data_IF_538644260246
#
_entry.id   IF_538644260246
#
_cell.length_a   1.000
_cell.length_b   1.000
_cell.length_c   1.000
_cell.angle_alpha   90.00
_cell.angle_beta   90.00
_cell.angle_gamma   90.00
#
_symmetry.space_group_name_H-M   'P 1'
#
loop_
_entity.id
_entity.type
_entity.pdbx_description
1 polymer ?
#
# COMPACT_ATOMS: atom_id res chain seq x y z
N UNK A 1 -20.81 16.03 -27.48
CA UNK A 1 -20.50 16.39 -28.80
C UNK A 1 -18.92 15.58 -29.36
N UNK A 2 -19.43 15.00 -30.26
CA UNK A 2 -18.23 14.06 -30.89
C UNK A 2 -17.26 15.45 -31.91
N UNK A 3 -16.09 14.67 -31.40
CA UNK A 3 -14.60 15.71 -32.52
C UNK A 3 -13.52 14.52 -32.51
N UNK A 4 -13.55 13.82 -33.68
CA UNK A 4 -12.47 12.98 -34.82
C UNK A 4 -11.95 13.81 -35.95
N UNK A 5 -11.14 14.58 -36.12
CA UNK A 5 -9.95 14.90 -37.14
C UNK A 5 -9.85 16.42 -37.53
N UNK A 6 -8.81 16.63 -37.07
CA UNK A 6 -7.90 17.23 -38.50
C UNK A 6 -6.34 17.91 -38.32
N UNK A 7 -5.56 16.39 -38.99
CA UNK A 7 -4.23 16.91 -39.40
C UNK A 7 -3.49 17.78 -39.12
N UNK A 8 -2.07 17.90 -39.44
CA UNK A 8 -1.12 17.08 -39.76
C UNK A 8 0.59 18.07 -39.89
N UNK A 9 1.48 17.44 -40.50
CA UNK A 9 2.86 17.82 -40.89
C UNK A 9 3.72 17.44 -40.09
N UNK A 10 5.04 17.01 -40.27
CA UNK A 10 5.37 16.24 -40.90
C UNK A 10 7.13 16.28 -40.49
N UNK A 11 7.82 15.58 -40.62
CA UNK A 11 9.50 15.41 -41.27
C UNK A 11 10.02 13.95 -41.28
N UNK A 12 10.77 13.86 -42.27
CA UNK A 12 11.54 12.52 -43.15
C UNK A 12 12.01 12.06 -42.57
N UNK A 13 13.02 10.81 -42.15
CA UNK A 13 14.14 9.99 -42.79
C UNK A 13 14.06 9.17 -42.90
N UNK A 14 14.30 8.73 -44.36
CA UNK A 14 14.66 7.23 -45.05
C UNK A 14 15.86 5.99 -44.33
N UNK A 15 15.33 4.99 -44.36
CA UNK A 15 16.46 3.76 -44.68
C UNK A 15 15.55 2.67 -45.60
N UNK A 16 15.98 2.27 -46.96
CA UNK A 16 15.29 1.31 -47.29
C UNK A 16 16.16 -0.09 -47.13
N UNK A 17 15.59 -1.39 -47.59
CA UNK A 17 15.97 -2.01 -48.12
C UNK A 17 14.79 -3.19 -48.72
N UNK A 18 14.67 -2.89 -50.27
CA UNK A 18 13.56 -4.18 -51.07
C UNK A 18 14.59 -5.84 -50.75
N UNK A 19 14.47 -6.32 -51.60
CA UNK A 19 12.87 -6.83 -52.24
C UNK A 19 12.59 -8.75 -51.68
N UNK A 20 11.41 -9.51 -52.29
CA UNK A 20 10.53 -9.31 -52.33
C UNK A 20 9.42 -10.16 -53.15
N UNK A 21 8.37 -10.03 -53.54
CA UNK A 21 7.65 -11.13 -54.61
C UNK A 21 7.01 -12.23 -54.06
N UNK A 22 5.62 -12.11 -54.04
CA UNK A 22 4.82 -13.26 -54.05
C UNK A 22 2.81 -12.86 -53.95
N UNK A 23 2.55 -12.28 -55.23
CA UNK A 23 0.74 -12.53 -55.35
C UNK A 23 -0.21 -13.36 -54.32
N UNK A 24 -1.39 -12.22 -54.38
CA UNK A 24 -2.44 -12.20 -54.45
C UNK A 24 -3.29 -12.94 -53.34
N UNK A 25 -3.57 -12.24 -52.01
CA UNK A 25 -5.60 -12.84 -51.57
C UNK A 25 -5.63 -11.47 -50.77
N UNK A 26 -6.88 -11.10 -51.38
CA UNK A 26 -7.59 -10.43 -50.54
C UNK A 26 -8.21 -11.41 -49.37
N UNK A 27 -7.90 -10.60 -47.86
CA UNK A 27 -8.61 -10.67 -46.78
C UNK A 27 -8.43 -9.68 -45.99
N UNK A 28 -9.97 -8.58 -45.20
CA UNK A 28 -9.52 -7.53 -44.09
C UNK A 28 -8.44 -8.25 -43.03
N UNK A 29 -7.97 -6.68 -42.31
CA UNK A 29 -7.87 -6.95 -40.93
C UNK A 29 -8.56 -7.53 -39.54
N UNK A 30 -8.19 -8.37 -39.52
CA UNK A 30 -9.17 -9.03 -38.67
C UNK A 30 -8.36 -7.95 -36.91
N UNK A 31 -9.31 -7.53 -36.62
CA UNK A 31 -8.83 -6.64 -35.12
C UNK A 31 -8.43 -7.68 -34.35
N UNK A 32 -7.22 -7.67 -33.77
CA UNK A 32 -6.42 -8.94 -33.16
C UNK A 32 -7.26 -8.64 -31.33
N UNK A 33 -7.91 -9.96 -31.03
CA UNK A 33 -7.85 -9.71 -29.74
C UNK A 33 -6.86 -9.46 -28.84
N UNK A 34 -6.75 -8.86 -27.69
CA UNK A 34 -5.38 -8.51 -27.04
C UNK A 34 -5.62 -10.42 -26.47
N UNK A 35 -4.73 -11.23 -26.46
CA UNK A 35 -4.89 -12.32 -25.36
C UNK A 35 -4.47 -12.03 -24.02
N UNK A 36 -5.36 -12.60 -22.90
CA UNK A 36 -5.52 -12.49 -21.66
C UNK A 36 -3.60 -12.61 -21.15
N UNK A 37 -3.09 -11.82 -20.33
CA UNK A 37 -2.06 -12.01 -19.98
C UNK A 37 -2.60 -12.87 -18.47
N UNK A 38 -2.05 -14.34 -18.35
CA UNK A 38 -1.96 -15.31 -17.51
C UNK A 38 -0.47 -15.27 -16.42
N UNK A 39 -1.07 -14.17 -15.19
CA UNK A 39 -0.11 -15.15 -14.31
C UNK A 39 -0.19 -16.57 -13.28
N UNK A 40 1.03 -17.09 -13.37
CA UNK A 40 0.72 -18.22 -12.55
C UNK A 40 0.76 -18.61 -11.55
N UNK A 41 0.21 -19.08 -10.51
CA UNK A 41 0.67 -19.33 -9.22
C UNK A 41 1.14 -20.64 -8.87
N UNK A 42 2.09 -20.48 -8.18
CA UNK A 42 3.26 -21.53 -7.99
C UNK A 42 2.79 -22.22 -6.58
N UNK A 43 1.91 -23.04 -6.24
CA UNK A 43 1.60 -23.36 -4.53
C UNK A 43 2.72 -24.75 -4.41
N UNK A 44 3.41 -24.89 -3.42
CA UNK A 44 4.21 -25.92 -3.10
C UNK A 44 3.84 -26.95 -1.71
N UNK A 45 4.15 -28.35 -1.47
CA UNK A 45 3.56 -29.07 -0.79
C UNK A 45 3.75 -28.34 0.58
N UNK A 46 2.45 -28.64 0.97
CA UNK A 46 2.20 -27.97 2.85
C UNK A 46 1.99 -26.25 3.06
N UNK A 47 1.90 -25.75 1.92
CA UNK A 47 1.16 -24.26 1.79
C UNK A 47 -0.13 -24.36 1.69
N UNK A 48 -0.68 -23.40 2.46
CA UNK A 48 -2.54 -23.29 2.88
C UNK A 48 -2.79 -21.68 2.12
N UNK A 49 -3.84 -21.55 1.64
CA UNK A 49 -4.53 -20.54 0.57
C UNK A 49 -5.66 -20.50 1.73
N UNK A 50 -5.59 -19.26 1.75
CA UNK A 50 -6.43 -18.74 2.77
C UNK A 50 -7.06 -17.22 2.43
N UNK A 51 -8.18 -17.84 2.13
CA UNK A 51 -9.27 -16.44 1.23
C UNK A 51 -10.16 -16.03 2.65
N UNK A 52 -10.12 -15.08 2.66
CA UNK A 52 -11.33 -14.28 3.71
C UNK A 52 -12.51 -13.64 3.20
N UNK A 53 -13.62 -13.34 3.87
CA UNK A 53 -14.48 -12.80 3.67
C UNK A 53 -14.86 -12.11 2.13
N UNK A 54 -13.61 -11.29 1.79
CA UNK A 54 -13.68 -10.47 0.55
C UNK A 54 -13.17 -11.31 -0.73
N UNK A 55 -12.56 -12.35 -0.67
CA UNK A 55 -11.40 -12.65 -1.39
C UNK A 55 -11.77 -13.97 -2.75
N UNK A 56 -11.50 -13.63 -3.80
CA UNK A 56 -11.89 -15.09 -4.68
C UNK A 56 -11.00 -15.82 -5.27
N UNK A 57 -10.70 -16.65 -5.22
CA UNK A 57 -9.70 -17.78 -6.23
C UNK A 57 -10.49 -18.25 -7.43
N UNK A 58 -9.24 -17.83 -8.56
CA UNK A 58 -10.26 -18.18 -9.83
C UNK A 58 -9.20 -18.77 -10.34
N UNK A 59 -9.66 -20.21 -10.19
CA UNK A 59 -8.63 -21.32 -10.95
C UNK A 59 -8.86 -21.48 -12.62
N UNK A 60 -8.21 -21.41 -13.29
CA UNK A 60 -8.34 -21.58 -14.85
C UNK A 60 -7.64 -22.91 -15.04
N UNK A 61 -8.11 -24.09 -15.31
CA UNK A 61 -7.66 -25.21 -16.06
C UNK A 61 -6.84 -26.07 -15.72
N UNK A 62 -7.68 -26.45 -14.81
CA UNK A 62 -7.01 -27.96 -13.43
C UNK A 62 -7.91 -28.69 -13.25
N UNK A 63 -7.17 -29.86 -13.65
CA UNK A 63 -7.96 -30.91 -14.20
C UNK A 63 -8.37 -32.02 -12.61
N UNK A 64 -8.03 -31.27 -11.44
CA UNK A 64 -8.41 -31.73 -9.87
C UNK A 64 -8.14 -31.08 -9.14
N UNK A 65 -9.20 -30.50 -8.43
CA UNK A 65 -9.00 -29.80 -6.92
C UNK A 65 -9.00 -30.92 -5.73
N UNK A 66 -8.61 -30.95 -4.79
CA UNK A 66 -8.94 -31.65 -3.54
C UNK A 66 -9.03 -30.59 -2.60
N UNK A 67 -10.01 -30.50 -1.50
CA UNK A 67 -9.77 -29.96 -0.29
C UNK A 67 -10.41 -30.86 0.60
N UNK A 68 -9.29 -30.95 1.65
CA UNK A 68 -9.84 -31.18 2.81
C UNK A 68 -10.26 -30.59 4.13
N UNK A 69 -11.59 -30.65 4.30
CA UNK A 69 -11.96 -29.91 5.26
C UNK A 69 -11.87 -30.68 6.75
N UNK A 70 -11.41 -29.98 7.88
CA UNK A 70 -10.94 -30.50 8.96
C UNK A 70 -11.78 -29.74 10.20
N UNK A 71 -12.70 -28.83 10.29
CA UNK A 71 -13.73 -28.43 10.79
C UNK A 71 -14.83 -28.38 10.92
N UNK A 72 -16.10 -28.81 11.54
CA UNK A 72 -17.78 -28.81 11.11
C UNK A 72 -18.64 -27.57 11.09
N UNK A 73 -18.18 -26.44 10.27
CA UNK A 73 -19.32 -25.73 9.19
C UNK A 73 -18.96 -25.51 8.37
N UNK A 74 -20.02 -25.26 7.37
CA UNK A 74 -20.49 -25.08 6.13
C UNK A 74 -19.51 -24.26 5.38
N UNK A 75 -18.34 -24.62 4.61
CA UNK A 75 -18.12 -24.12 2.95
C UNK A 75 -18.23 -24.67 2.09
N UNK A 76 -18.99 -23.85 1.09
CA UNK A 76 -19.89 -23.78 -0.60
C UNK A 76 -18.71 -23.85 -1.41
N UNK A 77 -18.42 -24.44 -2.38
CA UNK A 77 -17.31 -24.85 -3.26
C UNK A 77 -18.03 -24.37 -4.83
N UNK A 78 -17.76 -22.69 -5.71
CA UNK A 78 -18.03 -22.97 -6.66
C UNK A 78 -17.05 -22.74 -8.04
N UNK A 79 -17.55 -23.55 -8.88
CA UNK A 79 -16.58 -23.49 -10.15
C UNK A 79 -16.83 -22.52 -11.24
N UNK A 80 -16.18 -21.95 -11.83
CA UNK A 80 -16.49 -21.28 -13.45
C UNK A 80 -17.36 -20.82 -14.31
N UNK A 81 -16.92 -19.31 -15.02
CA UNK A 81 -17.44 -19.13 -16.50
C UNK A 81 -18.93 -19.72 -17.30
N UNK A 82 -19.32 -18.49 -17.09
CA UNK A 82 -20.79 -18.48 -17.63
C UNK A 82 -21.60 -18.88 -16.68
N UNK A 83 -21.94 -17.78 -15.90
CA UNK A 83 -23.83 -17.38 -15.45
C UNK A 83 -24.49 -19.11 -15.20
N UNK A 84 -24.61 -19.18 -14.09
CA UNK A 84 -25.66 -19.81 -13.27
C UNK A 84 -24.99 -19.92 -11.82
N UNK A 85 -25.95 -19.50 -10.80
CA UNK A 85 -25.41 -19.78 -9.38
C UNK A 85 -26.57 -20.99 -9.14
N UNK A 86 -25.88 -21.90 -8.31
CA UNK A 86 -26.68 -23.32 -8.12
C UNK A 86 -25.79 -23.49 -6.19
N UNK A 87 -27.65 -23.36 -5.71
CA UNK A 87 -27.28 -23.40 -4.35
C UNK A 87 -27.66 -24.87 -4.20
N UNK A 88 -26.92 -25.75 -3.52
CA UNK A 88 -27.74 -26.83 -2.70
C UNK A 88 -28.08 -26.85 -1.17
N UNK A 89 -28.93 -27.11 -1.27
CA UNK A 89 -29.02 -27.68 0.37
C UNK A 89 -28.44 -28.81 0.61
N UNK A 90 -28.05 -28.17 2.12
CA UNK A 90 -27.26 -29.65 2.85
C UNK A 90 -27.86 -29.71 3.90
N UNK A 91 -29.50 -30.49 3.87
CA UNK A 91 -29.83 -31.54 5.44
C UNK A 91 -30.25 -32.91 4.73
N UNK A 92 -30.09 -34.06 5.16
CA UNK A 92 -30.96 -35.34 4.53
C UNK A 92 -31.69 -35.13 5.68
N UNK A 93 -33.18 -34.99 5.27
CA UNK A 93 -34.11 -35.36 5.70
C UNK A 93 -35.23 -36.24 5.13
N UNK A 94 -35.11 -37.16 4.95
CA UNK A 94 -35.81 -38.02 4.59
C UNK A 94 -37.34 -37.59 3.21
N UNK A 95 -36.93 -37.80 2.03
CA UNK A 95 -37.57 -37.38 0.78
C UNK A 95 -37.83 -36.22 -0.01
N UNK A 96 -36.82 -36.16 -0.89
CA UNK A 96 -36.69 -35.30 -1.99
C UNK A 96 -35.08 -34.84 -3.23
N UNK A 97 -36.20 -35.18 -4.60
CA UNK A 97 -34.80 -35.86 -5.34
C UNK A 97 -34.29 -33.82 -5.53
N UNK A 98 -32.77 -33.99 -6.06
CA UNK A 98 -31.93 -32.80 -6.51
C UNK A 98 -32.80 -31.63 -7.46
N UNK A 99 -32.92 -30.66 -7.29
CA UNK A 99 -33.40 -29.70 -8.08
C UNK A 99 -32.26 -28.77 -9.09
N UNK A 100 -32.59 -28.11 -10.22
CA UNK A 100 -31.72 -27.86 -11.06
C UNK A 100 -32.45 -26.78 -11.64
N UNK A 101 -31.92 -25.71 -12.50
CA UNK A 101 -32.22 -24.37 -13.20
C UNK A 101 -31.90 -24.40 -14.18
N UNK A 102 -32.75 -24.46 -15.08
CA UNK A 102 -32.61 -24.15 -16.44
C UNK A 102 -32.97 -22.84 -16.99
N UNK A 103 -32.09 -22.09 -18.13
CA UNK A 103 -32.61 -20.45 -18.44
C UNK A 103 -33.93 -20.78 -19.48
N UNK A 104 -34.77 -19.59 -19.37
CA UNK A 104 -36.23 -19.58 -20.15
C UNK A 104 -36.39 -18.30 -20.47
N UNK A 105 -37.39 -17.80 -21.60
CA UNK A 105 -37.77 -17.07 -21.73
C UNK A 105 -39.31 -16.95 -21.75
N UNK A 106 -39.38 -15.75 -21.15
CA UNK A 106 -41.28 -15.78 -21.46
C UNK A 106 -41.74 -15.39 -22.69
N UNK A 107 -42.99 -15.48 -23.21
CA UNK A 107 -43.59 -15.30 -24.60
C UNK A 107 -43.61 -13.51 -24.65
N UNK A 108 -43.16 -12.36 -23.75
CA UNK A 108 -42.81 -11.14 -23.26
C UNK A 108 -41.17 -10.82 -23.49
N UNK A 109 -40.88 -11.92 -24.29
CA UNK A 109 -39.32 -11.74 -24.01
C UNK A 109 -38.49 -11.42 -22.68
N UNK A 110 -39.11 -11.25 -21.31
CA UNK A 110 -38.21 -11.92 -20.33
C UNK A 110 -37.28 -12.46 -20.38
N UNK A 111 -36.41 -12.85 -19.76
CA UNK A 111 -35.54 -13.67 -19.44
C UNK A 111 -35.57 -14.23 -17.48
N UNK A 112 -35.74 -15.66 -17.60
CA UNK A 112 -35.99 -16.00 -16.46
C UNK A 112 -35.24 -17.73 -16.35
N UNK A 113 -35.45 -18.29 -14.96
CA UNK A 113 -35.15 -19.62 -14.37
C UNK A 113 -36.12 -21.03 -14.46
N UNK A 114 -36.10 -21.99 -15.28
CA UNK A 114 -37.34 -23.14 -14.87
C UNK A 114 -36.42 -24.03 -13.87
N UNK A 115 -37.31 -24.08 -12.70
CA UNK A 115 -37.24 -24.47 -10.99
C UNK A 115 -37.17 -25.93 -11.79
N UNK A 116 -36.15 -27.23 -11.68
CA UNK A 116 -36.80 -28.38 -11.77
C UNK A 116 -36.64 -29.34 -10.79
N UNK A 117 -36.85 -29.87 -9.69
CA UNK A 117 -36.70 -30.96 -8.82
C UNK A 117 -36.93 -32.22 -9.16
N UNK A 118 -35.78 -32.86 -9.25
CA UNK A 118 -35.71 -34.56 -9.64
C UNK A 118 -36.10 -34.13 -11.43
N UNK A 119 -37.43 -35.28 -11.43
CA UNK A 119 -37.65 -34.96 -12.97
C UNK A 119 -39.29 -34.03 -12.97
N UNK A 120 -39.43 -33.07 -11.37
CA UNK A 120 -41.05 -32.63 -11.65
C UNK A 120 -40.49 -30.73 -11.62
N UNK A 121 -40.80 -29.97 -12.99
CA UNK A 121 -40.51 -28.90 -12.94
C UNK A 121 -41.70 -27.95 -11.52
N UNK A 122 -40.74 -27.53 -10.88
CA UNK A 122 -41.22 -26.95 -9.88
C UNK A 122 -41.82 -25.37 -10.20
N UNK A 123 -41.45 -24.55 -11.08
CA UNK A 123 -41.88 -23.52 -11.20
C UNK A 123 -40.78 -22.53 -12.11
N UNK A 124 -41.23 -21.18 -12.12
CA UNK A 124 -40.25 -20.18 -13.29
C UNK A 124 -39.84 -19.18 -12.66
N UNK A 125 -39.10 -18.70 -12.18
CA UNK A 125 -38.13 -17.09 -11.63
C UNK A 125 -38.03 -16.10 -12.77
N UNK A 126 -38.60 -15.46 -12.58
CA UNK A 126 -38.87 -14.48 -14.09
C UNK A 126 -37.38 -12.77 -13.47
N UNK A 127 -36.42 -12.77 -14.62
CA UNK A 127 -35.59 -11.25 -13.91
C UNK A 127 -37.02 -10.17 -13.87
N UNK A 128 -36.75 -9.85 -12.93
CA UNK A 128 -37.41 -8.07 -13.07
C UNK A 128 -36.99 -6.89 -13.57
N UNK A 129 -38.21 -5.79 -13.76
CA UNK A 129 -37.07 -4.42 -14.53
C UNK A 129 -35.77 -4.44 -13.41
N UNK A 130 -34.75 -3.58 -13.69
CA UNK A 130 -33.94 -3.14 -13.29
C UNK A 130 -34.25 -1.86 -12.39
N UNK A 131 -33.42 -1.83 -11.18
CA UNK A 131 -34.29 -0.59 -10.08
C UNK A 131 -33.60 0.52 -10.72
N UNK A 132 -33.96 1.43 -10.02
CA UNK A 132 -32.96 2.77 -10.79
C UNK A 132 -31.63 2.98 -10.08
N UNK A 133 -30.71 3.49 -11.10
CA UNK A 133 -29.26 3.63 -10.49
C UNK A 133 -29.47 4.63 -9.38
N UNK A 134 -28.40 4.16 -8.27
CA UNK A 134 -28.44 5.01 -7.05
C UNK A 134 -28.05 6.29 -7.51
N UNK A 135 -27.59 7.33 -6.81
CA UNK A 135 -26.69 8.84 -6.80
C UNK A 135 -25.08 7.95 -6.97
N UNK A 136 -24.78 8.79 -7.74
CA UNK A 136 -23.30 8.59 -8.00
C UNK A 136 -22.65 9.20 -6.47
N UNK A 137 -21.59 8.40 -6.18
CA UNK A 137 -20.46 8.86 -4.98
C UNK A 137 -19.95 9.89 -5.94
N UNK A 138 -19.07 11.04 -4.52
CA UNK A 138 -17.96 11.52 -4.96
C UNK A 138 -16.53 10.75 -6.00
N UNK A 139 -16.40 11.50 -6.77
CA UNK A 139 -15.34 11.49 -7.59
C UNK A 139 -14.00 11.33 -6.62
N UNK A 140 -12.98 10.51 -6.69
CA UNK A 140 -11.40 10.74 -6.39
C UNK A 140 -10.63 11.76 -6.19
N UNK A 141 -10.94 12.52 -6.83
CA UNK A 141 -10.87 13.84 -7.38
C UNK A 141 -11.17 15.10 -6.35
N UNK A 142 -12.65 14.60 -6.15
CA UNK A 142 -13.20 15.77 -5.39
C UNK A 142 -12.98 15.26 -3.90
N UNK A 143 -12.73 14.13 -3.74
CA UNK A 143 -12.44 13.81 -2.49
C UNK A 143 -11.36 14.30 -1.91
N UNK A 144 -9.97 14.10 -3.12
CA UNK A 144 -8.75 14.46 -2.74
C UNK A 144 -8.97 15.83 -2.61
N UNK A 145 -9.71 17.08 -3.07
CA UNK A 145 -9.64 18.32 -3.27
C UNK A 145 -10.29 18.82 -1.90
N UNK A 146 -11.26 17.52 -1.32
CA UNK A 146 -11.93 18.07 -0.02
C UNK A 146 -10.46 17.69 1.33
N UNK A 147 -9.87 16.74 1.04
CA UNK A 147 -8.44 16.83 1.65
C UNK A 147 -7.31 17.52 1.64
N UNK A 148 -7.81 18.65 0.59
CA UNK A 148 -6.90 19.66 0.68
C UNK A 148 -5.59 19.91 -0.76
N UNK A 149 -5.87 19.23 -1.68
CA UNK A 149 -5.34 18.91 -2.72
C UNK A 149 -5.78 20.43 -3.62
N UNK A 150 -4.84 20.87 -4.31
CA UNK A 150 -5.09 22.06 -4.86
C UNK A 150 -4.51 22.42 -6.62
N UNK A 151 -3.90 21.20 -6.94
CA UNK A 151 -3.59 20.85 -8.15
C UNK A 151 -5.24 20.47 -9.17
N UNK A 152 -5.09 20.55 -10.51
CA UNK A 152 -6.25 20.21 -11.95
C UNK A 152 -6.48 18.57 -11.43
N UNK A 153 -7.82 18.37 -11.64
CA UNK A 153 -8.03 16.79 -12.08
C UNK A 153 -7.18 16.07 -13.09
N UNK A 154 -6.49 16.77 -14.03
CA UNK A 154 -5.42 16.03 -15.16
C UNK A 154 -3.88 15.71 -14.28
N UNK A 155 -3.70 16.92 -13.67
CA UNK A 155 -2.44 16.54 -12.49
C UNK A 155 -3.08 15.55 -11.67
N UNK A 156 -4.05 15.43 -10.55
CA UNK A 156 -4.38 14.45 -10.40
C UNK A 156 -4.42 13.19 -10.75
N UNK A 157 -4.82 12.77 -12.00
CA UNK A 157 -4.75 11.46 -12.96
C UNK A 157 -3.21 11.11 -12.91
N UNK A 158 -1.96 12.26 -13.13
CA UNK A 158 -0.99 12.21 -13.36
C UNK A 158 -0.30 11.56 -11.93
N UNK A 159 -0.75 11.82 -10.88
CA UNK A 159 -0.28 11.34 -9.70
C UNK A 159 -0.90 9.86 -9.34
N UNK A 160 -2.09 9.73 -9.93
CA UNK A 160 -2.35 8.09 -9.59
C UNK A 160 -1.98 7.41 -10.18
N UNK A 161 -1.59 7.82 -11.97
CA UNK A 161 -0.63 7.10 -13.05
C UNK A 161 0.24 6.89 -12.54
N UNK A 162 1.17 7.31 -11.40
CA UNK A 162 2.62 7.50 -11.35
C UNK A 162 2.51 6.22 -10.12
N UNK A 163 1.64 6.16 -9.28
CA UNK A 163 1.75 5.75 -8.02
C UNK A 163 0.98 4.11 -8.41
N UNK A 164 0.13 3.76 -9.41
CA UNK A 164 0.44 2.62 -10.15
C UNK A 164 1.33 1.83 -10.62
N UNK A 165 2.15 2.59 -11.43
CA UNK A 165 3.52 2.20 -11.82
C UNK A 165 4.47 2.27 -10.94
N UNK A 166 4.31 2.13 -9.53
CA UNK A 166 5.44 2.08 -8.86
C UNK A 166 5.42 0.52 -8.03
N UNK A 167 6.76 0.02 -7.96
CA UNK A 167 6.80 -1.63 -7.51
C UNK A 167 6.31 -1.86 -6.33
N UNK A 168 5.92 -3.01 -5.77
CA UNK A 168 5.39 -2.71 -4.62
C UNK A 168 5.25 -4.07 -3.88
N UNK A 169 5.49 -4.41 -2.81
CA UNK A 169 5.75 -5.76 -2.14
C UNK A 169 4.90 -6.19 -1.32
N UNK A 170 5.09 -7.05 -0.80
CA UNK A 170 4.24 -7.87 0.76
C UNK A 170 4.36 -7.91 2.22
N UNK A 171 4.07 -7.01 2.76
CA UNK A 171 4.61 -7.69 4.27
C UNK A 171 4.08 -8.70 4.69
N UNK A 172 4.48 -10.05 4.64
CA UNK A 172 3.89 -11.46 5.14
C UNK A 172 3.58 -11.51 6.72
N UNK A 173 3.96 -10.38 7.44
CA UNK A 173 3.65 -10.45 8.78
C UNK A 173 2.13 -10.35 9.01
N UNK A 174 1.66 -8.96 8.15
CA UNK A 174 0.16 -8.87 8.46
C UNK A 174 -0.68 -8.73 6.56
N UNK A 175 0.09 -8.91 5.97
CA UNK A 175 -0.46 -8.99 4.31
C UNK A 175 -0.82 -7.86 4.03
N UNK A 176 -0.10 -6.67 4.61
CA UNK A 176 -0.29 -5.45 4.39
C UNK A 176 0.20 -5.37 2.96
N UNK A 177 0.08 -4.63 1.63
CA UNK A 177 0.81 -4.47 0.29
C UNK A 177 1.45 -2.61 0.34
N UNK A 178 2.85 -2.88 -0.08
CA UNK A 178 3.43 -1.26 0.31
C UNK A 178 4.25 -1.27 -0.81
N UNK A 179 3.47 0.29 -1.65
CA UNK A 179 4.63 0.32 -2.92
C UNK A 179 5.95 0.93 -2.59
N UNK A 180 6.79 0.95 -3.36
CA UNK A 180 8.24 1.13 -3.06
C UNK A 180 8.33 2.38 -4.35
N UNK A 181 9.67 3.19 -4.05
CA UNK A 181 10.24 4.03 -4.91
C UNK A 181 11.54 4.14 -4.84
N UNK A 182 12.29 4.15 -5.99
CA UNK A 182 13.41 4.62 -6.20
C UNK A 182 13.65 5.51 -6.29
N UNK A 183 14.89 6.65 -5.15
CA UNK A 183 15.54 7.82 -5.17
C UNK A 183 16.66 8.05 -4.57
N UNK A 184 17.14 8.38 -6.06
CA UNK A 184 19.11 8.50 -6.19
C UNK A 184 19.32 6.67 -6.40
N UNK A 185 20.13 6.17 -5.39
CA UNK A 185 20.39 4.66 -5.32
C UNK A 185 19.77 4.19 -4.70
N UNK A 186 19.06 4.64 -3.29
CA UNK A 186 18.00 4.01 -2.53
C UNK A 186 16.48 3.70 -3.01
N UNK A 187 15.87 2.67 -2.90
CA UNK A 187 14.55 2.23 -2.74
C UNK A 187 13.75 1.97 -1.26
N UNK A 188 13.00 2.91 -1.06
CA UNK A 188 11.96 3.45 -0.41
C UNK A 188 10.94 2.59 -0.31
N UNK A 189 10.54 2.29 0.89
CA UNK A 189 8.62 2.48 1.25
C UNK A 189 8.14 3.63 0.49
N UNK A 190 7.46 3.55 -0.11
CA UNK A 190 6.07 4.87 -0.65
C UNK A 190 5.16 5.17 0.33
N UNK A 191 4.79 3.96 1.34
CA UNK A 191 3.82 4.60 2.39
C UNK A 191 4.81 4.30 4.09
N UNK A 192 4.15 5.01 5.03
CA UNK A 192 4.77 4.92 5.96
C UNK A 192 4.10 3.54 6.58
N UNK A 193 5.22 2.75 7.40
CA UNK A 193 4.61 1.14 7.95
C UNK A 193 3.41 1.60 9.01
N UNK A 194 2.86 0.23 8.74
CA UNK A 194 1.21 0.28 9.08
C UNK A 194 0.79 -1.01 10.25
N UNK A 195 2.24 -1.45 10.42
CA UNK A 195 2.17 -2.86 11.20
C UNK A 195 2.20 -2.61 12.42
N UNK A 196 0.97 -3.48 12.90
CA UNK A 196 0.35 -3.36 14.25
C UNK A 196 1.36 -3.96 15.00
N UNK A 197 2.16 -3.40 15.90
CA UNK A 197 2.93 -3.79 16.98
C UNK A 197 2.40 -4.03 18.52
N UNK A 198 2.05 -5.02 18.83
CA UNK A 198 1.46 -4.93 20.19
C UNK A 198 1.79 -5.75 21.28
N UNK A 199 3.40 -5.33 21.47
CA UNK A 199 3.89 -5.30 22.51
C UNK A 199 3.85 -4.44 23.35
N UNK A 200 3.08 -4.56 24.46
CA UNK A 200 2.87 -3.99 25.63
C UNK A 200 4.07 -2.66 26.72
N UNK A 201 4.26 -1.69 26.88
CA UNK A 201 5.07 -1.13 27.43
C UNK A 201 4.35 -0.94 29.02
N UNK A 202 5.33 -0.16 29.87
CA UNK A 202 4.83 -0.54 31.52
C UNK A 202 3.90 0.81 31.28
N UNK A 203 3.59 1.52 30.49
CA UNK A 203 2.24 2.82 30.67
C UNK A 203 1.44 2.21 29.55
N UNK A 204 1.49 1.56 28.15
CA UNK A 204 0.78 1.21 27.17
C UNK A 204 0.39 -0.51 26.71
N UNK A 205 -0.67 -0.48 26.37
CA UNK A 205 -1.03 -1.85 25.63
C UNK A 205 -0.37 -2.25 24.24
N UNK A 206 -0.04 -1.32 24.08
CA UNK A 206 0.57 -1.19 22.41
C UNK A 206 2.09 -0.82 22.44
N UNK A 207 3.19 -1.03 21.54
CA UNK A 207 3.90 0.41 21.59
C UNK A 207 3.58 1.27 19.72
N UNK A 208 2.76 0.95 19.52
CA UNK A 208 2.44 1.24 17.88
C UNK A 208 1.07 1.96 18.07
N UNK A 209 0.51 3.12 17.26
CA UNK A 209 -0.34 4.28 17.55
C UNK A 209 -0.68 4.35 16.25
N UNK A 210 -2.24 4.83 16.32
CA UNK A 210 -3.01 5.41 15.13
C UNK A 210 -2.73 6.81 15.53
N UNK A 211 -2.49 7.58 14.63
CA UNK A 211 -2.92 8.96 15.90
C UNK A 211 -4.40 9.95 16.35
N UNK A 212 -4.14 10.15 16.95
CA UNK A 212 -5.22 10.72 17.67
C UNK A 212 -6.09 9.55 18.24
N UNK A 213 -4.87 8.09 18.28
CA UNK A 213 -6.29 6.68 18.48
C UNK A 213 -7.52 6.12 17.56
N UNK A 214 -7.48 7.19 16.37
CA UNK A 214 -7.86 6.83 15.60
C UNK A 214 -8.12 5.98 14.05
N UNK A 215 -8.80 4.79 14.28
CA UNK A 215 -8.37 3.90 12.84
C UNK A 215 -8.05 4.11 11.77
N UNK A 216 -8.74 5.57 11.38
CA UNK A 216 -8.56 5.99 10.13
C UNK A 216 -7.53 6.91 9.35
N UNK A 217 -6.65 7.05 10.27
CA UNK A 217 -5.83 7.44 10.77
C UNK A 217 -3.95 6.78 10.27
N UNK A 218 -4.33 5.33 10.75
CA UNK A 218 -3.20 4.55 10.68
C UNK A 218 -3.76 4.19 8.96
N UNK A 219 -4.75 4.05 8.61
CA UNK A 219 -5.18 3.94 6.98
C UNK A 219 -4.62 4.99 6.30
N UNK A 220 -4.90 6.52 7.04
CA UNK A 220 -4.18 7.38 6.13
C UNK A 220 -2.53 7.79 6.14
N UNK A 221 -1.62 7.52 7.60
CA UNK A 221 -1.22 7.88 7.77
C UNK A 221 0.30 6.81 8.19
N UNK A 222 0.01 5.81 7.84
CA UNK A 222 0.05 4.74 9.00
C UNK A 222 0.54 4.77 10.08
N UNK A 223 1.12 4.15 10.84
CA UNK A 223 1.22 3.77 12.48
C UNK A 223 2.45 4.91 12.92
N UNK A 224 2.61 5.58 14.15
CA UNK A 224 3.25 6.21 15.14
C UNK A 224 3.75 5.04 15.80
N UNK A 225 5.29 4.83 16.16
CA UNK A 225 5.72 4.11 16.80
C UNK A 225 6.82 4.72 17.78
N UNK A 226 6.79 4.18 18.80
CA UNK A 226 7.90 4.33 19.97
C UNK A 226 9.21 3.84 19.30
N UNK A 227 9.93 4.78 19.82
CA UNK A 227 11.39 4.05 19.42
C UNK A 227 12.11 2.74 20.29
N UNK A 228 11.84 2.06 20.83
CA UNK A 228 11.99 1.08 21.62
C UNK A 228 10.68 0.17 20.40
N UNK A 229 9.59 0.25 20.31
CA UNK A 229 9.13 -0.52 18.99
C UNK A 229 9.85 -0.09 17.32
N UNK A 230 10.48 0.69 17.68
CA UNK A 230 10.93 0.22 16.33
C UNK A 230 12.35 0.10 15.97
N UNK A 231 13.50 -0.60 17.03
CA UNK A 231 14.56 -0.89 17.00
C UNK A 231 14.55 -2.13 17.69
N UNK A 232 13.75 -2.78 18.79
CA UNK A 232 13.60 -4.03 19.71
C UNK A 232 12.57 -4.96 18.68
N UNK A 233 11.99 -4.82 18.06
CA UNK A 233 10.56 -5.63 17.41
C UNK A 233 11.38 -6.75 16.17
N UNK A 234 12.64 -6.37 15.86
CA UNK A 234 13.25 -7.07 14.93
C UNK A 234 13.68 -8.83 15.50
N UNK A 235 13.08 -9.09 16.85
CA UNK A 235 12.96 -10.32 17.36
C UNK A 235 14.85 -10.68 17.07
N UNK A 236 15.78 -9.47 16.71
CA UNK A 236 16.92 -10.14 17.09
C UNK A 236 17.84 -10.03 18.35
N UNK A 237 17.00 -9.94 19.31
CA UNK A 237 17.12 -10.40 20.59
C UNK A 237 16.47 -11.74 21.41
N UNK A 238 16.01 -12.43 20.26
CA UNK A 238 16.36 -13.82 20.91
C UNK A 238 17.35 -14.33 21.65
N UNK A 239 18.71 -13.90 21.51
CA UNK A 239 19.94 -14.38 22.13
C UNK A 239 20.70 -12.86 22.57
N UNK A 240 19.94 -12.13 22.95
CA UNK A 240 21.31 -10.87 22.90
C UNK A 240 20.65 -9.71 24.20
N UNK A 241 21.17 -9.60 25.29
CA UNK A 241 21.03 -8.44 25.74
C UNK A 241 21.33 -7.17 25.76
N UNK A 242 20.54 -6.89 24.78
CA UNK A 242 20.64 -5.39 24.27
C UNK A 242 19.17 -4.54 23.80
N UNK A 243 18.76 -3.81 25.13
CA UNK A 243 17.59 -3.14 25.14
C UNK A 243 17.73 -1.51 24.92
N UNK A 244 17.56 -1.17 23.54
CA UNK A 244 17.80 0.23 23.20
C UNK A 244 16.54 1.13 23.05
N UNK A 245 16.31 0.88 24.61
CA UNK A 245 14.96 1.53 24.96
C UNK A 245 14.51 3.17 25.63
N UNK A 246 13.82 3.50 26.02
CA UNK A 246 14.18 4.92 26.88
C UNK A 246 14.60 5.04 27.92
N UNK A 247 16.01 5.94 28.22
CA UNK A 247 16.87 5.85 28.78
C UNK A 247 18.06 4.93 29.20
N UNK A 248 18.34 3.96 27.76
CA UNK A 248 19.21 3.08 27.60
C UNK A 248 20.21 4.04 26.33
N UNK A 249 21.51 4.16 26.66
CA UNK A 249 22.24 4.20 25.39
C UNK A 249 22.92 3.11 25.06
N UNK A 250 22.79 2.70 23.91
CA UNK A 250 22.75 1.32 22.74
C UNK A 250 24.13 1.79 21.74
N UNK A 251 24.41 2.68 21.93
CA UNK A 251 25.67 3.51 20.75
C UNK A 251 26.83 2.67 20.56
N UNK A 252 27.68 2.06 21.25
CA UNK A 252 28.72 0.90 20.73
C UNK A 252 28.42 -0.37 20.45
N UNK A 253 27.37 -0.98 20.96
CA UNK A 253 26.29 -1.91 20.65
C UNK A 253 25.69 -1.76 19.00
N UNK A 254 25.34 -0.47 18.55
CA UNK A 254 24.72 -0.25 17.41
C UNK A 254 25.21 -1.30 16.27
N UNK A 255 24.45 -2.24 15.34
CA UNK A 255 25.27 -2.77 14.17
C UNK A 255 24.69 -1.40 13.21
N UNK A 256 25.86 -1.91 11.57
CA UNK A 256 25.37 -0.99 10.66
C UNK A 256 24.45 -0.98 10.05
N UNK A 257 23.38 -1.82 10.24
CA UNK A 257 21.96 -2.37 10.10
C UNK A 257 21.04 -2.37 10.86
N UNK A 258 20.23 -1.79 11.08
CA UNK A 258 19.22 -2.07 11.65
C UNK A 258 17.71 -2.98 11.34
N UNK A 259 17.41 -4.35 11.42
CA UNK A 259 16.07 -4.50 10.49
C UNK A 259 15.32 -3.44 11.11
N UNK A 260 15.27 -3.53 12.62
CA UNK A 260 13.95 -3.42 13.79
C UNK A 260 12.70 -3.72 12.94
N UNK A 261 11.50 -2.84 13.08
CA UNK A 261 9.90 -2.92 12.95
C UNK A 261 10.23 -3.16 11.42
N UNK A 262 10.77 -2.85 10.69
CA UNK A 262 11.04 -3.15 9.17
C UNK A 262 10.52 -4.94 8.75
N UNK A 263 9.94 -4.93 7.22
CA UNK A 263 9.34 -6.55 7.14
C UNK A 263 11.09 -6.97 6.73
N UNK A 264 11.04 -8.21 6.38
CA UNK A 264 12.33 -8.91 6.05
C UNK A 264 12.50 -8.60 4.12
N UNK A 265 13.95 -8.35 4.56
CA UNK A 265 14.66 -7.70 3.30
C UNK A 265 14.31 -6.05 3.39
N UNK A 266 14.17 -5.57 4.54
CA UNK A 266 14.08 -4.14 4.42
C UNK A 266 14.25 -3.92 6.11
N UNK A 267 14.80 -2.29 5.89
CA UNK A 267 15.63 -2.00 7.23
C UNK A 267 14.99 -0.84 7.73
N UNK A 268 15.45 -0.57 9.10
CA UNK A 268 15.14 1.22 9.58
C UNK A 268 16.22 1.88 8.84
N UNK A 269 16.05 3.10 8.44
CA UNK A 269 16.98 3.64 7.90
C UNK A 269 17.78 4.37 9.11
N UNK A 270 19.23 4.62 8.78
CA UNK A 270 20.26 5.13 9.61
C UNK A 270 20.21 6.88 9.21
N UNK A 271 21.06 7.63 9.69
CA UNK A 271 21.00 9.19 9.70
C UNK A 271 22.07 9.39 7.72
N UNK A 272 22.44 9.14 7.59
CA UNK A 272 23.32 8.79 6.62
C UNK A 272 22.33 8.22 5.21
N UNK A 273 21.86 7.75 5.16
CA UNK A 273 20.89 7.37 4.08
C UNK A 273 19.96 8.42 4.19
N UNK A 274 19.14 8.77 4.87
CA UNK A 274 17.76 9.75 5.53
C UNK A 274 19.03 11.08 4.84
N UNK A 275 20.30 11.52 4.78
CA UNK A 275 21.22 12.60 4.17
C UNK A 275 21.23 11.88 2.71
N UNK A 276 21.73 10.85 2.35
CA UNK A 276 21.31 10.90 1.23
C UNK A 276 20.28 11.02 0.18
N UNK A 277 19.01 10.58 0.66
CA UNK A 277 17.97 10.78 0.23
C UNK A 277 17.82 12.61 -0.02
N UNK A 278 17.93 13.50 1.25
CA UNK A 278 17.42 14.51 1.05
C UNK A 278 18.48 15.20 0.51
N UNK A 279 19.64 14.93 0.07
CA UNK A 279 20.98 15.65 -0.56
C UNK A 279 20.87 15.50 -2.03
N UNK A 280 19.92 14.69 -2.47
CA UNK A 280 19.75 13.72 -3.61
C UNK A 280 18.76 15.21 -3.83
N UNK A 281 17.74 15.64 -3.35
CA UNK A 281 16.57 16.21 -3.71
C UNK A 281 16.59 17.74 -3.71
N UNK A 282 17.54 17.95 -2.79
CA UNK A 282 18.63 19.32 -2.61
C UNK A 282 19.71 18.83 -2.51
N UNK A 283 20.64 19.52 -3.42
CA UNK A 283 22.26 19.38 -3.16
C UNK A 283 22.69 20.55 -2.76
N UNK A 284 22.49 21.62 -1.98
CA UNK A 284 22.56 23.05 -1.05
C UNK A 284 23.29 22.25 -0.07
N UNK A 285 23.99 23.19 0.21
CA UNK A 285 24.77 23.05 1.15
C UNK A 285 24.43 23.74 2.92
N UNK A 286 23.04 24.07 2.75
CA UNK A 286 22.64 24.46 3.81
C UNK A 286 21.53 23.70 4.59
N UNK A 287 21.44 23.74 5.68
CA UNK A 287 21.13 23.09 6.92
C UNK A 287 19.52 22.90 6.69
N UNK A 288 18.45 23.90 6.55
CA UNK A 288 16.98 23.71 5.59
C UNK A 288 17.18 23.10 4.13
N UNK A 289 17.18 21.86 4.21
CA UNK A 289 16.60 21.16 3.05
C UNK A 289 15.66 21.68 1.69
N UNK A 290 15.20 21.91 1.08
CA UNK A 290 13.94 21.50 0.05
C UNK A 290 13.63 20.63 0.03
N UNK A 291 12.52 19.99 0.38
CA UNK A 291 11.83 18.12 0.70
C UNK A 291 10.66 18.73 0.22
N UNK A 292 10.14 19.42 -0.65
CA UNK A 292 8.60 19.61 -1.15
C UNK A 292 8.69 18.08 -2.26
N UNK A 293 9.34 18.18 -2.71
CA UNK A 293 9.41 16.29 -3.83
C UNK A 293 9.17 15.30 -3.01
N UNK A 294 9.86 14.85 -1.66
CA UNK A 294 9.49 14.28 -1.06
C UNK A 294 8.11 13.87 -0.34
N UNK A 295 7.31 14.91 -0.14
CA UNK A 295 6.09 15.38 0.38
C UNK A 295 5.31 15.26 -0.14
N UNK A 296 4.06 14.02 0.15
CA UNK A 296 2.86 14.09 0.00
C UNK A 296 2.01 15.44 -0.69
N UNK A 297 1.55 15.13 -1.95
CA UNK A 297 0.76 16.72 -2.84
C UNK A 297 -0.42 17.11 -1.38
N UNK A 298 -0.99 16.20 -0.73
CA UNK A 298 -2.04 16.72 -0.28
C UNK A 298 -1.64 16.18 1.39
N UNK A 299 -2.61 16.92 2.19
CA UNK A 299 -2.51 16.83 3.95
C UNK A 299 -1.86 17.53 4.87
N UNK A 300 -1.26 18.20 4.00
CA UNK A 300 -0.43 19.99 4.50
C UNK A 300 -1.06 20.85 5.08
N UNK A 301 -1.03 21.37 6.09
CA UNK A 301 -1.87 22.42 6.55
C UNK A 301 -0.50 23.30 6.74
N UNK A 302 -1.31 24.79 6.14
CA UNK A 302 -0.52 26.07 6.66
C UNK A 302 -1.15 26.75 7.02
N UNK A 303 -0.25 27.51 8.35
CA UNK A 303 -0.77 28.40 9.20
C UNK A 303 -0.33 29.94 9.42
N UNK A 304 -0.89 30.61 9.22
CA UNK A 304 -1.03 31.96 8.70
C UNK A 304 -1.22 32.89 9.52
N UNK A 305 -0.63 33.67 10.58
CA UNK A 305 -0.65 34.17 11.93
C UNK A 305 -0.84 35.87 11.29
N UNK A 306 -2.37 36.47 11.39
CA UNK A 306 -2.36 37.80 11.19
C UNK A 306 -2.62 38.71 12.12
N UNK A 307 -2.42 40.11 12.29
CA UNK A 307 -3.08 40.67 13.67
C UNK A 307 -4.35 40.64 13.40
N UNK A 308 -4.93 40.40 12.30
CA UNK A 308 -6.63 39.91 12.54
C UNK A 308 -7.07 38.37 12.75
N UNK A 309 -6.19 37.74 13.01
CA UNK A 309 -6.29 36.28 13.38
C UNK A 309 -5.09 35.23 12.27
N UNK A 310 -5.50 34.05 12.82
CA UNK A 310 -4.91 33.19 12.34
C UNK A 310 -6.36 32.68 11.01
N UNK A 311 -5.26 32.86 9.95
CA UNK A 311 -5.66 31.95 8.28
C UNK A 311 -5.03 30.20 8.81
N UNK A 312 -6.14 29.32 8.19
CA UNK A 312 -5.38 28.07 8.00
C UNK A 312 -5.53 28.10 6.54
N UNK A 313 -4.56 27.52 5.69
CA UNK A 313 -4.22 27.69 4.59
C UNK A 313 -4.36 25.82 4.08
N UNK A 314 -5.47 25.14 3.53
CA UNK A 314 -4.87 23.96 3.17
C UNK A 314 -4.63 23.49 1.96
N UNK A 315 -3.31 22.81 1.94
CA UNK A 315 -2.67 22.19 0.69
C UNK A 315 -1.38 22.79 0.26
N UNK A 316 -0.69 22.11 -0.70
CA UNK A 316 0.55 23.01 -1.08
C UNK A 316 1.89 22.97 -1.30
N UNK A 317 2.34 22.25 -0.08
CA UNK A 317 3.80 22.26 -0.15
C UNK A 317 4.83 21.06 -0.28
N UNK A 318 3.69 20.05 -0.90
CA UNK A 318 4.07 18.94 -1.43
C UNK A 318 4.01 18.57 -2.91
N UNK A 319 5.03 18.25 -3.70
CA UNK A 319 4.61 17.91 -5.22
C UNK A 319 5.12 16.35 -5.58
N UNK A 320 5.14 15.77 -4.40
CA UNK A 320 5.73 14.26 -4.37
C UNK A 320 6.41 13.88 -6.11
N UNK A 321 7.06 14.36 -6.78
CA UNK A 321 7.62 14.16 -7.94
C UNK A 321 8.99 13.27 -7.99
N UNK A 322 9.14 12.73 -7.07
CA UNK A 322 9.93 11.37 -6.16
C UNK A 322 8.77 10.38 -6.11
N UNK A 323 7.46 10.35 -5.70
CA UNK A 323 6.67 9.39 -5.56
C UNK A 323 6.84 8.57 -4.12
N UNK A 324 7.84 9.30 -3.25
CA UNK A 324 8.18 9.09 -1.88
C UNK A 324 6.93 9.05 -0.75
N UNK A 325 6.01 9.86 -0.98
CA UNK A 325 4.62 10.67 -0.30
C UNK A 325 5.04 10.69 1.37
N UNK A 326 5.65 11.23 1.78
CA UNK A 326 5.92 11.63 3.02
C UNK A 326 4.62 12.42 3.52
N UNK A 327 3.72 12.25 4.05
CA UNK A 327 2.53 12.30 5.20
C UNK A 327 3.03 13.37 6.06
N UNK A 328 2.06 14.68 6.83
CA UNK A 328 2.24 15.34 8.25
C UNK A 328 1.47 14.37 9.44
N UNK A 329 2.28 12.92 9.61
CA UNK A 329 1.47 12.51 10.40
C UNK A 329 1.17 13.18 11.95
N UNK A 330 2.37 13.81 11.97
CA UNK A 330 2.73 14.59 13.31
C UNK A 330 3.65 13.52 14.07
N UNK A 331 3.43 13.89 15.63
CA UNK A 331 3.98 12.98 16.51
C UNK A 331 3.34 12.13 17.62
N UNK A 332 3.22 11.74 18.21
CA UNK A 332 2.76 11.62 20.10
C UNK A 332 3.54 11.78 20.84
N UNK A 333 3.85 12.88 21.45
CA UNK A 333 4.61 12.98 22.67
C UNK A 333 4.29 12.64 24.06
N UNK A 334 4.72 11.73 24.67
CA UNK A 334 4.02 11.57 26.47
C UNK A 334 3.94 12.30 27.60
N UNK A 335 2.67 12.45 27.43
CA UNK A 335 2.40 13.89 28.65
C UNK A 335 3.05 12.94 29.81
N UNK A 336 2.69 13.42 30.97
CA UNK A 336 2.77 13.28 32.95
C UNK A 336 1.58 12.94 32.82
N UNK A 337 1.14 11.21 33.40
CA UNK A 337 0.11 10.70 33.61
C UNK A 337 -0.23 9.62 32.44
N UNK A 338 1.12 8.82 31.31
CA UNK A 338 0.47 8.03 30.46
C UNK A 338 -0.90 7.98 29.17
N UNK A 339 -1.16 9.58 29.21
CA UNK A 339 -1.60 9.87 27.92
C UNK A 339 -0.86 10.22 26.80
N UNK A 340 -0.51 9.54 25.58
CA UNK A 340 -0.43 10.34 23.70
C UNK A 340 -0.94 11.61 24.05
N UNK A 341 0.09 12.49 23.91
CA UNK A 341 -0.25 13.85 23.22
C UNK A 341 -0.20 13.73 21.61
N UNK A 342 -0.87 13.85 20.70
CA UNK A 342 -0.66 13.86 19.52
C UNK A 342 -0.25 15.78 18.80
N UNK A 343 0.83 15.97 18.54
CA UNK A 343 1.00 17.58 18.16
C UNK A 343 1.64 17.41 16.81
N UNK A 344 1.69 18.59 15.87
CA UNK A 344 1.48 18.46 14.36
C UNK A 344 1.16 17.95 13.12
N UNK A 345 0.49 17.19 13.96
CA UNK A 345 -0.68 16.82 12.43
C UNK A 345 -0.96 17.79 11.37
N UNK A 346 -0.59 17.83 10.51
CA UNK A 346 -0.75 18.10 9.18
C UNK A 346 0.03 19.34 9.30
N UNK A 347 1.08 19.46 9.69
CA UNK A 347 2.25 20.62 9.76
C UNK A 347 3.40 19.92 9.56
N UNK A 348 4.11 18.87 9.85
CA UNK A 348 5.09 17.93 10.16
C UNK A 348 5.29 16.45 9.77
N UNK A 349 5.59 16.10 9.39
CA UNK A 349 6.28 14.53 9.62
C UNK A 349 7.37 13.99 9.99
N UNK A 350 7.34 13.39 10.89
CA UNK A 350 8.62 12.55 11.65
C UNK A 350 8.88 11.16 11.44
N UNK A 351 10.21 11.20 11.06
CA UNK A 351 10.53 9.56 11.06
C UNK A 351 11.74 9.48 11.40
N UNK A 352 11.63 7.72 12.35
CA UNK A 352 12.62 7.88 13.21
C UNK A 352 14.19 7.25 12.15
N UNK A 353 15.07 7.56 12.92
CA UNK A 353 15.97 6.91 11.98
C UNK A 353 16.69 5.78 12.99
N UNK A 354 17.33 4.61 12.89
CA UNK A 354 18.15 3.72 13.99
C UNK A 354 18.97 4.36 15.06
N UNK A 355 19.50 5.53 14.59
CA UNK A 355 20.34 6.30 15.54
C UNK A 355 20.25 6.83 16.87
N UNK A 356 20.80 6.30 17.87
CA UNK A 356 20.47 6.96 18.99
C UNK A 356 21.47 7.88 19.17
N UNK A 357 20.80 8.80 20.44
CA UNK A 357 21.14 10.41 20.22
C UNK A 357 22.47 9.94 21.32
N UNK A 358 23.87 9.93 21.14
CA UNK A 358 25.00 9.81 21.47
C UNK A 358 25.23 10.74 23.43
N UNK A 359 24.84 12.46 23.22
CA UNK A 359 25.10 13.42 24.73
C UNK A 359 23.57 13.42 25.43
N UNK A 360 22.77 11.93 24.70
CA UNK A 360 21.64 12.14 25.58
C UNK A 360 20.64 10.94 25.49
N UNK A 361 21.26 9.70 26.36
CA UNK A 361 20.32 8.29 25.96
C UNK A 361 18.68 8.71 26.17
N UNK A 362 18.16 9.58 26.59
CA UNK A 362 16.97 9.50 26.43
C UNK A 362 16.26 9.90 25.06
N UNK A 363 16.94 10.15 23.73
CA UNK A 363 16.49 10.43 22.72
C UNK A 363 17.20 9.78 21.53
N UNK A 364 16.68 10.03 20.66
CA UNK A 364 17.12 9.18 19.63
C UNK A 364 17.16 9.43 17.76
N UNK A 365 17.94 9.98 17.10
CA UNK A 365 17.95 10.65 15.78
C UNK A 365 16.77 10.29 14.97
N UNK A 366 16.30 11.77 14.62
CA UNK A 366 14.71 11.29 13.64
C UNK A 366 15.23 12.71 12.69
N UNK A 367 14.26 12.51 11.24
CA UNK A 367 14.41 13.32 10.32
C UNK A 367 12.99 14.01 10.28
N UNK A 368 12.56 15.17 10.18
CA UNK A 368 11.62 15.84 10.15
C UNK A 368 11.43 16.63 8.90
N UNK A 369 10.33 16.70 8.22
CA UNK A 369 9.82 17.22 7.20
C UNK A 369 8.80 17.94 7.65
N UNK A 370 8.96 19.48 7.74
CA UNK A 370 7.95 20.46 7.82
C UNK A 370 7.64 20.86 6.86
N UNK A 371 6.91 21.94 7.51
CA UNK A 371 5.97 22.81 5.99
C UNK A 371 7.05 23.75 4.89
N UNK A 372 8.39 23.63 5.32
CA UNK A 372 8.95 24.38 3.77
C UNK A 372 10.61 23.40 3.96
N UNK A 373 10.87 22.80 4.91
CA UNK A 373 11.81 22.29 4.85
C UNK A 373 12.08 20.93 5.91
N UNK A 374 13.25 20.09 5.05
CA UNK A 374 13.36 18.75 6.07
C UNK A 374 14.59 18.98 6.76
N UNK A 375 14.56 18.50 8.09
CA UNK A 375 15.64 19.24 8.68
C UNK A 375 15.67 17.35 10.02
N UNK A 376 17.43 17.35 10.20
CA UNK A 376 17.35 16.52 11.14
C UNK A 376 17.68 17.06 12.83
N UNK A 377 17.07 15.88 13.50
CA UNK A 377 17.43 16.49 15.18
C UNK A 377 17.08 15.01 15.56
N UNK A 378 17.29 15.27 17.24
CA UNK A 378 16.57 14.46 18.05
C UNK A 378 15.25 14.10 18.52
N UNK A 379 14.58 13.46 19.09
CA UNK A 379 13.42 13.57 19.92
C UNK A 379 13.09 12.38 20.48
N UNK A 380 12.88 12.30 22.06
CA UNK A 380 12.61 11.75 22.63
C UNK A 380 12.00 10.36 22.70
N UNK A 381 13.31 9.13 23.11
CA UNK A 381 12.31 7.57 22.61
C UNK A 381 11.21 6.97 23.13
N UNK A 382 10.93 7.79 24.06
CA UNK A 382 9.42 7.95 24.68
C UNK A 382 8.30 8.32 23.68
N UNK A 383 8.75 9.58 23.17
CA UNK A 383 7.90 9.63 21.83
C UNK A 383 7.45 9.02 20.78
N UNK A 384 6.40 8.85 19.92
CA UNK A 384 5.98 7.86 18.97
C UNK A 384 6.32 8.81 17.68
N UNK A 385 6.90 8.42 16.66
CA UNK A 385 6.99 8.59 15.41
C UNK A 385 6.57 7.66 14.16
N UNK A 386 6.48 7.99 13.28
CA UNK A 386 6.28 7.32 11.40
C UNK A 386 7.78 6.40 11.55
N UNK A 387 7.58 5.44 10.87
CA UNK A 387 8.64 4.50 9.96
C UNK A 387 8.66 4.56 8.62
N UNK A 388 9.66 5.15 8.04
CA UNK A 388 10.05 4.54 6.50
C UNK A 388 11.01 3.61 6.14
N UNK A 389 11.06 2.45 5.91
CA UNK A 389 11.98 1.94 5.79
C UNK A 389 12.41 1.67 4.41
N UNK A 390 14.02 1.60 4.48
CA UNK A 390 15.13 1.12 3.13
C UNK A 390 15.32 -0.12 3.08
N UNK A 391 15.11 -0.69 1.55
CA UNK A 391 15.71 -1.99 0.79
C UNK A 391 17.05 -2.48 1.10
N UNK A 392 16.79 -3.55 1.81
CA UNK A 392 18.46 -3.72 2.34
C UNK A 392 19.00 -4.08 0.66
N UNK A 393 20.52 -3.55 0.98
CA UNK A 393 21.60 -3.42 -0.17
C UNK A 393 21.74 -5.25 -0.84
N UNK A 394 21.40 -5.50 -1.89
CA UNK A 394 21.84 -6.53 -2.40
C UNK A 394 23.19 -6.82 -2.01
N UNK A 395 23.36 -8.42 -0.95
CA UNK A 395 24.45 -8.86 -1.04
C UNK A 395 24.96 -9.30 -2.35
N UNK A 396 26.16 -9.00 -2.81
CA UNK A 396 26.82 -9.74 -4.42
C UNK A 396 27.31 -10.72 -3.54
N UNK A 397 27.16 -11.88 -3.60
CA UNK A 397 28.02 -13.32 -2.86
C UNK A 397 29.24 -13.43 -3.59
N UNK A 398 30.28 -12.75 -2.63
CA UNK A 398 31.79 -13.60 -3.11
C UNK A 398 32.59 -12.06 -2.54
N UNK A 399 32.39 -10.87 -1.94
CA UNK A 399 33.19 -10.00 -1.36
C UNK A 399 33.73 -10.34 -0.11
N UNK A 400 33.31 -10.97 0.39
CA UNK A 400 33.48 -10.70 2.31
C UNK A 400 34.52 -12.24 3.05
N UNK A 401 35.44 -12.46 1.99
CA UNK A 401 36.62 -14.08 1.97
C UNK A 401 37.97 -13.77 2.07
N UNK A 402 38.26 -12.13 1.97
CA UNK A 402 39.53 -11.85 1.25
C UNK A 402 40.56 -11.28 2.94
N UNK A 403 39.91 -11.01 3.89
CA UNK A 403 40.61 -10.65 4.83
C UNK A 403 40.44 -11.07 6.02
N UNK A 404 41.23 -12.45 6.62
CA UNK A 404 41.74 -12.89 7.23
C UNK A 404 42.73 -14.39 7.30
N UNK A 405 44.16 -13.30 7.29
CA UNK A 405 45.48 -14.34 7.30
C UNK A 405 46.61 -13.80 8.23
#
# INVERSE_FOLDING_TARGET
MDFKKLFGAGVVASLALMAGCGDDSSSAPQESAREPVVDTLYVFSKDTVVLNNVDTLVLNHVDTVVVRDTVVNLDTLILNNKDTVVVRDTLMGLNGESCSAEDTVSNAGVTGYNITCGTKRVGTLWNGKDGQDGLNGSSAYEQAVAAGYVGTEEEWETTIAKRINQDHFVDFRDGHEYRTVKVGDQVWMAENLNYRYLQETEDFDSSSFCLNGLPENCDKYGRLYFYSAAIDSAGVLDDVEYVCGNGLSCEDEMPEMVRGICPEGWHLPDTTEFRQLVNFVDASDNQFKDVAGLKSAYGWIYRETHIAGQKVIYGGNGTDIYGYEAYPAGHGSLDLGATLKYENEGTDGFFWTFNPEVDDPTKAHQVRFTQYYGIFGAMAKSDAASIRCVKDPVKVPGEDDEDEE
#
